data_IF_608054986144
#
_entry.id   IF_608054986144
#
_cell.length_a   1.000
_cell.length_b   1.000
_cell.length_c   1.000
_cell.angle_alpha   90.00
_cell.angle_beta   90.00
_cell.angle_gamma   90.00
#
_symmetry.space_group_name_H-M   'P 1'
#
loop_
_entity.id
_entity.type
_entity.pdbx_description
1 polymer ?
#
# COMPACT_ATOMS: atom_id res chain seq x y z
N UNK A 1 4.08 3.56 -13.99
CA UNK A 1 3.61 3.36 -13.08
C UNK A 1 4.77 2.91 -11.94
N UNK A 2 4.84 3.24 -10.83
CA UNK A 2 5.14 2.96 -9.80
C UNK A 2 5.38 1.46 -9.80
N UNK A 3 6.27 0.65 -9.87
CA UNK A 3 6.60 -0.84 -9.16
C UNK A 3 7.33 -1.41 -8.52
N UNK A 4 8.33 -0.57 -7.90
CA UNK A 4 8.75 -0.45 -6.28
C UNK A 4 9.20 0.97 -5.53
N UNK A 5 9.42 0.34 -4.55
CA UNK A 5 9.22 1.30 -3.23
C UNK A 5 10.41 1.43 -2.31
N UNK A 6 10.87 2.15 -1.41
CA UNK A 6 11.08 2.02 -0.29
C UNK A 6 10.63 2.23 0.93
N UNK A 7 10.51 1.51 1.88
CA UNK A 7 10.11 1.75 3.38
C UNK A 7 11.29 1.09 4.39
N UNK A 8 11.94 1.33 4.59
CA UNK A 8 13.76 0.87 5.21
C UNK A 8 13.80 1.53 6.41
N UNK A 9 11.83 2.23 6.95
CA UNK A 9 12.18 2.36 8.58
C UNK A 9 11.61 1.71 9.29
N UNK A 10 11.95 1.72 10.46
CA UNK A 10 11.77 0.38 11.75
C UNK A 10 9.90 1.09 11.91
N UNK A 11 9.36 -0.44 12.13
CA UNK A 11 8.17 0.36 13.21
C UNK A 11 7.88 1.55 14.21
N UNK A 12 8.27 1.69 15.21
CA UNK A 12 8.69 2.84 15.60
C UNK A 12 8.65 3.90 15.12
N UNK A 13 9.62 4.27 14.34
CA UNK A 13 10.30 5.31 13.03
C UNK A 13 9.16 5.53 12.43
N UNK A 14 8.21 5.22 12.01
CA UNK A 14 7.33 5.03 10.96
C UNK A 14 5.88 6.11 11.87
N UNK A 15 5.56 5.16 12.99
CA UNK A 15 4.61 5.59 14.35
C UNK A 15 4.78 7.46 14.57
N UNK A 16 6.33 7.46 15.05
CA UNK A 16 6.91 8.73 15.17
C UNK A 16 6.46 9.96 14.22
N UNK A 17 6.96 9.01 12.94
CA UNK A 17 6.39 10.63 11.97
C UNK A 17 5.48 10.60 11.75
N UNK A 18 4.17 9.92 11.50
CA UNK A 18 3.13 9.62 11.21
C UNK A 18 2.07 10.87 12.39
N UNK A 19 3.01 10.51 13.92
CA UNK A 19 2.40 11.12 14.29
C UNK A 19 2.93 12.91 14.31
N UNK A 20 3.72 13.33 13.63
CA UNK A 20 4.60 14.65 13.30
C UNK A 20 3.64 14.48 12.32
N UNK A 21 3.45 14.18 11.28
CA UNK A 21 2.86 14.33 9.58
C UNK A 21 1.03 15.07 10.32
N UNK A 22 0.69 14.30 11.19
CA UNK A 22 -0.72 14.46 11.79
C UNK A 22 -0.82 15.74 12.67
N UNK A 23 0.02 15.97 13.01
CA UNK A 23 0.13 17.51 13.86
C UNK A 23 -0.69 17.49 15.54
N UNK A 24 -0.12 15.71 16.06
CA UNK A 24 -1.16 15.70 17.11
C UNK A 24 -2.55 15.41 16.61
N UNK A 25 -3.32 15.52 15.45
CA UNK A 25 -4.73 16.15 15.32
C UNK A 25 -4.68 14.39 15.07
N UNK A 26 -4.32 13.34 14.83
CA UNK A 26 -4.45 11.89 15.03
C UNK A 26 -3.48 10.93 15.34
N UNK A 27 -4.24 10.19 16.31
CA UNK A 27 -3.63 8.97 16.94
C UNK A 27 -3.36 7.61 16.47
N UNK A 28 -1.88 7.22 15.91
CA UNK A 28 -1.41 6.15 15.31
C UNK A 28 -1.08 4.77 15.87
N UNK A 29 -2.02 3.75 15.43
CA UNK A 29 -1.25 2.58 16.30
C UNK A 29 -0.93 1.47 15.26
N UNK A 30 -0.09 0.63 15.59
CA UNK A 30 0.35 -0.37 14.42
C UNK A 30 -0.62 -1.61 15.47
N UNK A 31 -1.23 -1.94 14.29
CA UNK A 31 -1.72 -3.57 14.26
C UNK A 31 -1.63 -4.88 13.82
N UNK A 32 -0.77 -5.46 14.69
CA UNK A 32 -0.22 -6.41 13.91
C UNK A 32 -0.90 -7.74 13.10
N UNK A 33 -0.99 -8.46 12.63
CA UNK A 33 -1.43 -8.94 11.57
C UNK A 33 -0.53 -10.52 11.23
N UNK A 34 -0.77 -11.21 12.53
CA UNK A 34 -0.83 -12.67 12.51
C UNK A 34 -0.73 -13.50 11.32
N UNK A 35 -2.09 -12.98 10.45
CA UNK A 35 -2.12 -14.01 9.48
C UNK A 35 -1.23 -13.88 8.09
N UNK A 36 -0.82 -12.46 7.80
CA UNK A 36 0.40 -12.27 7.27
C UNK A 36 1.82 -12.18 7.20
N UNK A 37 1.89 -12.30 8.62
CA UNK A 37 3.58 -12.09 9.23
C UNK A 37 3.84 -10.44 9.38
N UNK A 38 5.13 -10.87 9.83
CA UNK A 38 5.44 -9.42 10.16
C UNK A 38 5.85 -8.18 8.88
N UNK A 39 5.90 -6.78 9.31
CA UNK A 39 6.62 -5.66 8.55
C UNK A 39 8.20 -5.86 8.37
N UNK A 40 8.72 -6.65 7.09
CA UNK A 40 10.12 -6.13 6.92
C UNK A 40 10.67 -5.18 5.88
N UNK A 41 11.20 -4.65 6.73
CA UNK A 41 11.96 -2.47 6.11
C UNK A 41 12.69 -3.38 5.20
N UNK A 42 12.56 -2.47 3.57
CA UNK A 42 13.65 -2.50 2.45
C UNK A 42 13.69 -1.93 1.35
N UNK A 43 14.71 -1.14 1.52
CA UNK A 43 15.01 0.03 0.44
C UNK A 43 14.25 -0.22 -1.34
N UNK A 44 13.70 -1.56 -1.39
CA UNK A 44 13.36 -2.45 -2.53
C UNK A 44 12.02 -3.47 -2.30
N UNK A 45 11.28 -2.59 -2.03
CA UNK A 45 9.74 -3.24 -2.19
C UNK A 45 8.96 -3.23 -3.31
N UNK A 46 8.53 -4.40 -3.95
CA UNK A 46 7.91 -5.11 -4.97
C UNK A 46 6.42 -5.27 -4.78
N UNK A 47 5.63 -5.31 -5.96
CA UNK A 47 4.63 -6.13 -6.07
C UNK A 47 4.96 -7.50 -5.29
N UNK A 48 3.79 -8.02 -4.33
CA UNK A 48 3.83 -9.04 -3.62
C UNK A 48 4.45 -9.20 -2.53
N UNK A 49 4.97 -8.07 -2.11
CA UNK A 49 5.32 -7.53 -0.92
C UNK A 49 4.62 -6.99 -0.01
N UNK A 50 4.40 -7.01 1.59
CA UNK A 50 3.83 -6.61 2.58
C UNK A 50 4.24 -5.19 3.36
N UNK A 51 3.40 -3.86 2.41
CA UNK A 51 3.71 -2.51 2.90
C UNK A 51 2.82 -2.14 4.14
N UNK A 52 3.11 -1.43 4.59
CA UNK A 52 2.51 -0.43 6.09
C UNK A 52 1.42 0.22 5.25
N UNK A 53 0.40 0.04 5.22
CA UNK A 53 -0.92 1.29 5.09
C UNK A 53 -1.62 1.72 6.66
N UNK A 54 -2.41 2.76 6.21
CA UNK A 54 -2.88 3.37 7.18
C UNK A 54 -4.75 3.28 6.87
N UNK A 55 -5.34 2.88 7.66
CA UNK A 55 -6.91 2.81 7.84
C UNK A 55 -7.74 3.58 8.86
N UNK A 56 -8.78 3.93 8.71
CA UNK A 56 -9.50 4.41 9.73
C UNK A 56 -9.62 3.30 10.74
N UNK A 57 -9.19 3.56 11.85
CA UNK A 57 -10.20 2.83 12.88
C UNK A 57 -11.49 2.74 12.68
N UNK A 58 -12.07 1.41 13.44
CA UNK A 58 -13.51 1.51 13.30
C UNK A 58 -14.09 2.40 14.62
N UNK A 59 -13.54 2.90 15.60
CA UNK A 59 -13.53 3.44 16.67
C UNK A 59 -12.43 4.68 16.49
N UNK A 60 -13.61 5.80 16.68
CA UNK A 60 -12.89 7.22 16.82
C UNK A 60 -12.87 8.01 15.48
N UNK A 61 -13.07 9.05 14.95
CA UNK A 61 -12.74 9.60 14.15
C UNK A 61 -11.30 10.46 13.44
N UNK A 62 -10.74 10.39 14.67
CA UNK A 62 -8.84 10.39 14.67
C UNK A 62 -7.99 9.18 15.18
N UNK A 63 -8.80 8.34 15.49
CA UNK A 63 -7.94 7.10 15.73
C UNK A 63 -7.52 6.65 14.27
N UNK A 64 -6.00 6.46 13.68
CA UNK A 64 -6.17 5.39 12.55
C UNK A 64 -5.29 4.37 12.90
N UNK A 65 -5.45 3.11 12.10
CA UNK A 65 -4.64 1.87 12.62
C UNK A 65 -3.19 1.93 11.44
N UNK A 66 -2.49 1.58 11.69
CA UNK A 66 -1.43 1.30 10.52
C UNK A 66 -0.76 -0.12 10.68
N UNK A 67 -1.46 -0.81 9.67
CA UNK A 67 -1.35 -2.52 9.47
C UNK A 67 -0.63 -2.61 8.49
N UNK A 68 0.16 -4.11 8.01
CA UNK A 68 0.65 -4.82 6.65
C UNK A 68 -0.73 -5.35 6.10
N UNK A 69 -0.19 -5.10 4.40
CA UNK A 69 -0.96 -5.52 3.18
C UNK A 69 -0.06 -6.08 2.59
N UNK A 70 -0.55 -7.17 1.31
CA UNK A 70 0.17 -7.26 0.42
C UNK A 70 -0.19 -6.39 -0.67
N UNK A 71 0.81 -6.08 -1.39
CA UNK A 71 1.32 -5.17 -2.66
C UNK A 71 0.72 -6.06 -3.86
N UNK A 72 -1.03 -6.26 -4.12
CA UNK A 72 -1.45 -6.54 -5.28
C UNK A 72 -2.54 -6.78 -4.73
N UNK A 73 -3.65 -5.61 -5.19
CA UNK A 73 -5.25 -6.31 -4.44
C UNK A 73 -5.73 -7.83 -5.44
N UNK A 74 -6.34 -8.50 -4.49
CA UNK A 74 -6.69 -9.50 -4.76
C UNK A 74 -8.47 -9.70 -4.43
N UNK A 75 -9.29 -9.49 -5.18
CA UNK A 75 -10.66 -8.69 -5.58
C UNK A 75 -11.01 -10.21 -4.57
N UNK A 76 -12.37 -9.90 -3.67
CA UNK A 76 -12.77 -10.81 -2.50
C UNK A 76 -13.39 -11.70 -3.08
N UNK A 77 -14.01 -11.80 -4.51
CA UNK A 77 -14.48 -13.03 -4.66
C UNK A 77 -13.43 -14.11 -5.72
N UNK A 78 -12.20 -13.62 -5.62
CA UNK A 78 -11.20 -14.89 -5.98
C UNK A 78 -10.51 -15.49 -4.83
N UNK A 79 -10.98 -17.54 -4.93
CA UNK A 79 -10.88 -18.50 -4.42
C UNK A 79 -9.03 -18.56 -3.93
N UNK A 80 -8.94 -18.74 -2.78
CA UNK A 80 -7.60 -18.97 -1.90
C UNK A 80 -6.58 -17.84 -2.33
N UNK A 81 -7.20 -16.90 -2.07
CA UNK A 81 -6.49 -15.52 -2.45
C UNK A 81 -5.12 -15.64 -1.91
N UNK A 82 -4.84 -15.91 -0.77
CA UNK A 82 -3.53 -15.71 0.51
C UNK A 82 -2.30 -16.83 -0.83
N UNK A 83 -2.81 -17.85 -1.20
CA UNK A 83 -1.94 -18.66 -1.94
C UNK A 83 -1.89 -17.70 -3.03
N UNK A 84 -2.64 -16.94 -3.90
CA UNK A 84 -2.85 -16.43 -5.16
C UNK A 84 -1.48 -15.09 -5.35
N UNK A 85 -1.23 -14.81 -3.96
CA UNK A 85 -0.61 -13.47 -3.85
C UNK A 85 0.82 -13.83 -3.43
N UNK A 86 1.32 -15.29 -3.26
CA UNK A 86 2.59 -15.58 -3.41
C UNK A 86 3.00 -15.81 -4.96
N UNK A 87 1.88 -15.91 -6.06
CA UNK A 87 2.24 -16.06 -7.27
C UNK A 87 2.07 -14.51 -8.00
N UNK A 88 2.97 -14.87 -9.02
CA UNK A 88 2.59 -13.09 -10.11
C UNK A 88 1.86 -13.16 -10.35
N UNK A 89 0.94 -11.58 -10.08
CA UNK A 89 -0.36 -11.33 -10.18
C UNK A 89 -0.78 -11.79 -11.51
N UNK A 90 -1.56 -12.63 -11.60
CA UNK A 90 -2.54 -13.08 -13.05
C UNK A 90 -3.01 -11.36 -13.24
N UNK A 91 -3.96 -10.58 -12.28
CA UNK A 91 -4.77 -9.28 -12.41
C UNK A 91 -3.57 -8.01 -12.61
N UNK A 92 -2.79 -8.35 -12.29
CA UNK A 92 -1.99 -6.96 -12.49
C UNK A 92 -2.35 -5.73 -11.83
N UNK A 93 -3.03 -6.15 -10.69
CA UNK A 93 -3.42 -5.43 -9.49
C UNK A 93 -2.41 -4.62 -8.49
N UNK A 94 -1.34 -4.37 -9.01
CA UNK A 94 -0.36 -3.46 -8.23
C UNK A 94 -0.50 -2.04 -7.78
N UNK A 95 -0.83 -1.73 -9.16
CA UNK A 95 -1.55 -0.20 -9.35
C UNK A 95 -3.02 -0.67 -9.88
N UNK A 96 -4.03 0.74 -9.54
CA UNK A 96 -4.97 1.14 -10.12
C UNK A 96 -4.91 2.35 -10.97
N UNK A 97 -5.65 2.96 -12.35
CA UNK A 97 -5.48 3.85 -13.06
C UNK A 97 -6.65 4.37 -12.22
N UNK A 98 -6.95 5.95 -11.73
CA UNK A 98 -7.57 6.93 -11.31
C UNK A 98 -8.84 7.10 -12.87
N UNK A 99 -8.31 6.98 -13.45
CA UNK A 99 -9.50 7.61 -15.20
C UNK A 99 -10.48 5.89 -15.08
N UNK A 100 -10.05 4.64 -15.04
CA UNK A 100 -10.83 3.43 -15.12
C UNK A 100 -11.11 2.53 -13.88
N UNK A 101 -10.70 3.46 -12.60
CA UNK A 101 -11.19 2.75 -11.64
C UNK A 101 -12.84 2.66 -11.23
N UNK A 102 -13.56 2.76 -11.72
CA UNK A 102 -14.68 2.74 -11.58
C UNK A 102 -15.23 1.90 -12.41
N UNK A 103 -14.94 1.19 -13.87
CA UNK A 103 -15.04 0.62 -14.92
C UNK A 103 -14.85 -0.94 -14.37
N UNK A 104 -13.57 -1.01 -13.64
CA UNK A 104 -12.86 -2.09 -13.47
C UNK A 104 -13.32 -2.96 -12.39
N UNK A 105 -13.84 -4.27 -12.64
CA UNK A 105 -14.45 -5.06 -11.55
C UNK A 105 -13.80 -5.43 -10.18
N UNK A 106 -12.17 -5.55 -10.32
CA UNK A 106 -11.35 -6.01 -9.26
C UNK A 106 -11.17 -5.42 -8.11
N UNK A 107 -12.38 -3.61 -8.68
CA UNK A 107 -11.87 -2.95 -7.27
C UNK A 107 -13.73 -2.73 -7.19
N UNK A 108 -14.55 -3.01 -7.32
CA UNK A 108 -16.06 -2.69 -7.74
C UNK A 108 -16.61 -2.78 -5.90
N UNK A 109 -16.30 -3.41 -5.19
CA UNK A 109 -16.41 -4.02 -4.20
C UNK A 109 -15.60 -3.20 -2.59
N UNK A 110 -14.03 -3.04 -3.02
CA UNK A 110 -13.46 -1.89 -2.42
C UNK A 110 -13.98 -0.46 -2.61
N UNK A 111 -14.34 0.43 -3.87
CA UNK A 111 -15.17 0.94 -3.55
C UNK A 111 -16.20 1.74 -3.44
N UNK A 112 -17.49 0.24 -3.32
CA UNK A 112 -18.62 0.30 -2.82
C UNK A 112 -18.66 0.48 -1.29
N UNK A 113 -17.72 -0.13 -0.20
CA UNK A 113 -17.32 -0.54 0.67
C UNK A 113 -16.82 0.89 1.68
N UNK A 114 -16.19 1.36 0.42
CA UNK A 114 -15.26 2.75 0.84
C UNK A 114 -13.74 2.38 1.47
N UNK A 115 -13.09 1.20 0.96
CA UNK A 115 -12.08 0.69 1.53
C UNK A 115 -11.33 0.93 0.91
N UNK A 116 -10.63 1.94 1.34
CA UNK A 116 -9.34 3.05 1.07
C UNK A 116 -8.50 3.11 2.10
N UNK A 117 -7.20 2.82 2.00
CA UNK A 117 -5.71 2.97 2.43
C UNK A 117 -5.21 4.21 2.16
N UNK A 118 -4.27 4.61 2.43
CA UNK A 118 -2.74 5.54 2.26
C UNK A 118 -1.61 4.94 2.62
N UNK A 119 -1.22 4.11 1.75
CA UNK A 119 0.22 3.68 1.17
C UNK A 119 1.33 4.46 1.94
N UNK A 120 2.18 3.53 2.95
CA UNK A 120 3.37 4.59 3.18
C UNK A 120 4.46 3.98 2.86
N UNK A 121 5.38 5.02 2.20
CA UNK A 121 6.83 4.77 1.94
C UNK A 121 7.87 5.71 1.91
N UNK A 122 9.29 5.98 1.86
CA UNK A 122 9.44 6.55 2.09
C UNK A 122 9.80 7.47 0.78
N UNK A 123 9.67 6.76 -0.40
CA UNK A 123 9.49 7.12 -1.83
C UNK A 123 9.26 5.81 -2.99
N UNK A 124 9.18 6.27 -3.64
CA UNK A 124 8.82 4.82 -5.06
C UNK A 124 10.27 4.96 -6.17
N UNK A 125 10.47 4.23 -6.89
CA UNK A 125 11.29 4.09 -8.12
C UNK A 125 10.75 3.80 -8.86
N UNK A 126 10.96 5.10 -10.11
CA UNK A 126 10.61 4.84 -11.51
C UNK A 126 11.92 5.08 -12.48
N UNK A 127 11.61 4.63 -13.99
CA UNK A 127 12.60 3.90 -15.03
C UNK A 127 12.29 5.38 -16.20
N UNK A 128 13.30 5.92 -16.02
CA UNK A 128 13.27 7.08 -17.55
C UNK A 128 14.27 6.31 -18.39
N UNK A 129 13.42 5.76 -19.42
CA UNK A 129 14.15 5.18 -20.60
C UNK A 129 14.55 6.89 -21.59
N UNK A 130 15.59 6.64 -21.85
CA UNK A 130 16.39 7.60 -23.43
C UNK A 130 17.44 6.42 -23.75
N UNK A 131 16.78 6.95 -24.79
CA UNK A 131 18.14 6.41 -26.18
C UNK A 131 18.33 5.04 -26.19
N UNK A 132 17.09 4.25 -25.54
CA UNK A 132 17.29 2.63 -25.41
C UNK A 132 18.02 1.72 -23.91
N UNK A 133 18.37 3.37 -22.59
CA UNK A 133 18.61 3.29 -21.74
C UNK A 133 18.07 3.10 -20.19
N UNK A 134 17.85 2.47 -19.23
CA UNK A 134 17.04 2.75 -18.23
C UNK A 134 17.30 3.34 -17.19
N UNK A 135 17.17 4.22 -16.87
CA UNK A 135 17.63 4.92 -15.54
C UNK A 135 16.73 5.28 -14.79
N UNK A 136 17.05 4.54 -13.54
CA UNK A 136 16.09 4.59 -12.21
C UNK A 136 16.75 6.10 -11.97
N UNK A 137 15.42 6.40 -10.80
CA UNK A 137 15.01 7.64 -10.14
C UNK A 137 14.80 6.95 -8.95
N UNK A 138 14.76 7.53 -7.61
CA UNK A 138 13.83 7.73 -6.50
C UNK A 138 13.60 9.05 -6.04
N UNK A 139 12.08 8.75 -6.32
CA UNK A 139 11.01 9.95 -6.08
C UNK A 139 10.57 9.96 -5.09
N UNK A 140 11.09 11.13 -3.74
CA UNK A 140 10.64 10.96 -2.70
C UNK A 140 10.08 12.73 -2.25
N UNK A 141 9.60 13.10 -0.93
CA UNK A 141 8.54 14.05 -0.37
C UNK A 141 10.01 14.67 -0.58
N UNK A 142 9.85 16.25 -0.83
CA UNK A 142 11.17 17.11 -0.54
C UNK A 142 11.16 17.34 1.29
N UNK A 143 12.28 17.71 2.54
CA UNK A 143 12.17 17.31 3.40
C UNK A 143 13.19 16.24 3.68
N UNK A 144 13.56 15.85 2.77
CA UNK A 144 14.93 14.94 3.60
C UNK A 144 14.65 13.18 3.84
N UNK A 145 15.12 12.90 4.83
CA UNK A 145 14.80 11.29 5.07
C UNK A 145 14.11 11.71 6.15
N UNK A 146 13.11 12.64 6.93
CA UNK A 146 12.16 12.56 7.26
C UNK A 146 10.59 12.47 7.05
N UNK A 147 10.43 13.17 6.03
CA UNK A 147 9.43 12.98 5.27
C UNK A 147 8.77 11.49 4.76
N UNK A 148 7.28 11.11 4.97
CA UNK A 148 7.08 9.80 4.62
C UNK A 148 6.02 10.53 3.27
N UNK A 149 6.02 9.75 2.55
CA UNK A 149 5.38 9.59 1.00
C UNK A 149 4.04 8.80 1.24
N UNK A 150 3.44 9.61 1.52
CA UNK A 150 1.74 8.86 1.53
C UNK A 150 0.93 8.85 0.08
N UNK A 151 0.78 7.75 -0.20
CA UNK A 151 -0.25 7.22 -1.64
C UNK A 151 -1.24 6.65 -1.32
N UNK A 152 -2.63 7.12 -2.18
CA UNK A 152 -3.62 7.00 -2.02
C UNK A 152 -3.74 5.44 -2.54
N UNK A 153 -4.47 4.32 -2.02
CA UNK A 153 -4.99 3.29 -2.51
C UNK A 153 -6.55 2.81 -1.49
N UNK A 154 -6.36 1.58 -2.40
CA UNK A 154 -7.92 0.59 -1.99
C UNK A 154 -7.56 -0.28 -1.43
N UNK A 155 -8.03 -1.00 -0.69
CA UNK A 155 -7.38 -2.73 -0.20
C UNK A 155 -9.00 -3.20 -0.68
N UNK A 156 -8.54 -4.79 -0.43
CA UNK A 156 -9.37 -5.46 -0.47
C UNK A 156 -9.51 -6.71 0.49
N UNK A 157 -10.46 -7.18 1.35
CA UNK A 157 -10.74 -8.57 2.43
C UNK A 157 -11.07 -9.67 1.48
N UNK A 158 -9.88 -10.66 1.90
CA UNK A 158 -10.39 -11.94 1.36
C UNK A 158 -11.08 -12.94 2.51
N UNK A 159 -12.10 -13.15 2.71
CA UNK A 159 -12.59 -14.17 3.98
C UNK A 159 -12.71 -15.82 3.59
N UNK A 160 -11.79 -16.21 2.48
CA UNK A 160 -11.84 -17.33 2.48
C UNK A 160 -10.74 -18.40 3.53
N UNK A 161 -10.31 -19.21 3.90
CA UNK A 161 -9.63 -19.82 4.94
C UNK A 161 -9.28 -19.18 5.87
N UNK A 162 -8.21 -18.45 5.44
CA UNK A 162 -7.53 -17.49 6.11
C UNK A 162 -7.90 -15.66 5.49
N UNK A 163 -7.75 -14.95 6.36
CA UNK A 163 -7.98 -13.38 6.38
C UNK A 163 -6.71 -12.67 5.46
N UNK A 164 -7.23 -12.36 4.15
CA UNK A 164 -6.30 -12.30 3.27
C UNK A 164 -6.41 -10.32 2.93
N UNK A 165 -5.69 -9.50 3.52
CA UNK A 165 -5.60 -8.16 3.26
C UNK A 165 -4.73 -7.41 1.96
N UNK A 166 -4.85 -7.36 1.35
CA UNK A 166 -4.23 -7.03 0.21
C UNK A 166 -4.77 -5.30 -0.68
N UNK A 167 -3.61 -4.29 -1.27
CA UNK A 167 -3.63 -3.54 -1.25
C UNK A 167 -3.13 -3.29 -3.14
N UNK A 168 -3.97 -2.19 -3.53
CA UNK A 168 -3.21 -1.30 -4.42
C UNK A 168 -3.41 0.23 -4.68
N UNK A 169 -2.28 0.43 -5.39
CA UNK A 169 -1.52 1.92 -5.24
C UNK A 169 -1.94 3.09 -6.90
N UNK A 170 -3.17 3.81 -6.30
CA UNK A 170 -3.51 4.43 -7.03
C UNK A 170 -2.88 5.35 -7.87
N UNK A 171 -2.93 5.50 -9.09
CA UNK A 171 -2.14 6.10 -10.19
C UNK A 171 -2.87 7.25 -10.77
N UNK A 172 -2.67 8.68 -10.93
CA UNK A 172 -3.22 9.71 -11.71
C UNK A 172 -2.49 10.02 -13.03
N UNK A 173 -1.21 9.63 -13.23
CA UNK A 173 0.08 10.01 -14.60
C UNK A 173 -0.50 8.88 -15.55
N UNK A 174 -0.14 9.01 -16.39
CA UNK A 174 0.21 8.22 -17.91
C UNK A 174 1.26 7.05 -18.02
#
# INVERSE_FOLDING_TARGET
MCGRTACALHKKSILSRLQNLGRGKFAFHWADSPSLGDFVSSYNKAPGSLNPVIISATSGVDEKTVQVMHWGLIPSFVPDAVKQASKPSQFSTANARADTLFERPAYRESLRRGWRCVVIAQGFYEWKTSAGRKQPYFISVDGGNEQLLMMAGLFSVSKTRDVGLFCTLMNIFR
#
